data_IF_914070551082
#
_entry.id   IF_914070551082
#
_cell.length_a   1.000
_cell.length_b   1.000
_cell.length_c   1.000
_cell.angle_alpha   90.00
_cell.angle_beta   90.00
_cell.angle_gamma   90.00
#
_symmetry.space_group_name_H-M   'P 1'
#
loop_
_entity.id
_entity.type
_entity.pdbx_description
1 polymer ?
#
# COMPACT_ATOMS: atom_id res chain seq x y z
N UNK A 1 13.18 6.18 10.00
CA UNK A 1 11.94 6.04 9.14
C UNK A 1 12.20 5.01 9.41
N UNK A 2 12.77 3.78 9.38
CA UNK A 2 13.09 2.59 9.16
C UNK A 2 12.16 1.43 10.52
N UNK A 3 12.53 2.02 11.10
CA UNK A 3 11.95 1.91 12.29
C UNK A 3 9.94 2.03 12.88
N UNK A 4 9.92 2.95 12.35
CA UNK A 4 8.87 3.20 12.74
C UNK A 4 7.86 2.29 11.23
N UNK A 5 8.24 2.55 10.18
CA UNK A 5 7.62 1.56 9.62
C UNK A 5 7.41 -0.35 10.07
N UNK A 6 8.87 -0.37 10.39
CA UNK A 6 8.96 -2.08 10.79
C UNK A 6 7.52 -1.99 12.16
N UNK A 7 7.50 -1.19 12.79
CA UNK A 7 6.42 -1.08 13.63
C UNK A 7 5.00 -1.05 13.36
N UNK A 8 4.56 -0.28 12.02
CA UNK A 8 3.84 -0.32 11.05
C UNK A 8 3.17 -1.52 10.71
N UNK A 9 4.08 -2.24 9.79
CA UNK A 9 4.16 -3.32 9.53
C UNK A 9 3.60 -4.85 10.67
N UNK A 10 4.16 -4.46 11.88
CA UNK A 10 3.54 -5.68 12.87
C UNK A 10 2.37 -5.26 13.01
N UNK A 11 2.62 -3.68 13.44
CA UNK A 11 0.70 -3.85 14.08
C UNK A 11 0.04 -3.49 13.38
N UNK A 12 0.05 -3.57 11.97
CA UNK A 12 -1.15 -3.59 11.23
C UNK A 12 -1.13 -5.08 10.20
N UNK A 13 -0.07 -6.10 10.52
CA UNK A 13 -0.09 -7.10 9.43
C UNK A 13 -0.07 -7.08 8.28
N UNK A 14 0.73 -5.91 7.80
CA UNK A 14 0.94 -6.06 6.87
C UNK A 14 2.62 -6.80 6.03
N UNK A 15 2.54 -7.36 5.17
CA UNK A 15 3.04 -8.25 4.33
C UNK A 15 4.26 -7.30 3.70
N UNK A 16 4.09 -6.21 2.75
CA UNK A 16 4.89 -5.69 1.98
C UNK A 16 4.43 -3.94 2.28
N UNK A 17 4.91 -3.43 2.67
CA UNK A 17 5.31 -1.94 2.50
C UNK A 17 6.04 -1.08 1.00
N UNK A 18 5.41 -0.83 0.16
CA UNK A 18 6.06 -0.29 -0.90
C UNK A 18 6.04 1.45 -0.73
N UNK A 19 6.66 2.02 -0.92
CA UNK A 19 7.29 3.54 -0.95
C UNK A 19 7.57 3.32 -2.59
N UNK A 20 7.07 4.58 -3.16
CA UNK A 20 6.99 5.04 -4.81
C UNK A 20 7.25 6.63 -4.37
N UNK A 21 8.51 6.83 -4.81
CA UNK A 21 8.69 8.52 -5.35
C UNK A 21 8.61 8.71 -6.52
N UNK A 22 7.75 9.89 -6.68
CA UNK A 22 6.81 9.82 -7.89
C UNK A 22 8.14 10.71 -8.65
N UNK A 23 8.94 11.27 -8.09
CA UNK A 23 10.20 11.78 -8.95
C UNK A 23 11.05 11.43 -9.54
N UNK A 24 11.64 9.96 -8.47
CA UNK A 24 12.65 9.32 -9.00
C UNK A 24 11.91 8.09 -9.73
N UNK A 25 10.67 7.88 -10.19
CA UNK A 25 10.19 6.75 -10.05
C UNK A 25 10.27 5.54 -9.92
N UNK A 26 10.96 5.82 -8.54
CA UNK A 26 11.47 3.93 -8.01
C UNK A 26 10.39 3.78 -6.51
N UNK A 27 10.56 2.14 -6.65
CA UNK A 27 9.70 1.70 -5.14
C UNK A 27 11.07 1.11 -4.53
N UNK A 28 10.54 1.34 -3.22
CA UNK A 28 11.37 1.48 -2.32
C UNK A 28 10.89 0.23 -1.24
N UNK A 29 11.01 -0.64 -1.11
CA UNK A 29 10.23 -2.10 -0.11
C UNK A 29 10.56 -2.68 1.33
N UNK A 30 9.57 -2.30 1.73
CA UNK A 30 9.74 -3.21 3.10
C UNK A 30 8.97 -4.38 3.45
N UNK A 31 9.64 -5.32 3.72
CA UNK A 31 9.34 -6.33 4.36
C UNK A 31 8.81 -7.23 5.63
N UNK A 32 7.42 -7.29 5.90
CA UNK A 32 6.72 -7.68 7.32
C UNK A 32 7.15 -9.05 7.29
N UNK A 33 6.89 -9.72 8.21
CA UNK A 33 6.77 -10.85 9.01
C UNK A 33 5.49 -11.35 8.45
N UNK A 34 4.34 -11.02 7.90
CA UNK A 34 3.36 -11.60 7.53
C UNK A 34 3.12 -11.82 6.46
N UNK A 35 2.62 -12.97 6.02
CA UNK A 35 2.86 -14.26 4.51
C UNK A 35 1.47 -13.02 3.38
N UNK A 36 1.81 -12.76 2.49
CA UNK A 36 0.98 -12.87 1.32
C UNK A 36 0.52 -14.43 0.71
N UNK A 37 -0.44 -14.67 0.28
CA UNK A 37 -0.75 -16.10 -0.33
C UNK A 37 -0.76 -16.13 -1.65
N UNK A 38 -0.77 -14.80 -2.46
CA UNK A 38 -0.75 -14.32 -3.77
C UNK A 38 0.43 -12.86 -3.93
N UNK A 39 1.07 -13.70 -5.01
CA UNK A 39 2.24 -11.96 -5.52
C UNK A 39 1.66 -11.87 -6.92
N UNK A 40 0.64 -12.16 -7.09
CA UNK A 40 0.00 -11.23 -8.57
C UNK A 40 -0.36 -9.44 -8.53
N UNK A 41 -1.07 -9.69 -7.36
CA UNK A 41 -0.87 -8.06 -7.09
C UNK A 41 0.23 -7.31 -7.24
N UNK A 42 1.10 -7.70 -6.23
CA UNK A 42 2.20 -7.54 -6.09
C UNK A 42 3.19 -7.31 -7.67
N UNK A 43 3.26 -8.12 -8.46
CA UNK A 43 3.73 -8.38 -9.93
C UNK A 43 3.11 -7.69 -10.51
N UNK A 44 2.04 -7.41 -10.58
CA UNK A 44 1.17 -6.26 -11.58
C UNK A 44 1.06 -4.83 -11.06
N UNK A 45 1.49 -4.32 -9.78
CA UNK A 45 1.36 -2.88 -9.20
C UNK A 45 2.68 -2.68 -9.02
N UNK A 46 3.96 -3.41 -9.04
CA UNK A 46 5.06 -3.07 -8.68
C UNK A 46 6.16 -3.95 -10.10
N UNK A 47 6.52 -5.04 -10.49
CA UNK A 47 7.15 -5.74 -11.44
C UNK A 47 6.80 -5.09 -12.57
N UNK A 48 5.53 -4.92 -12.75
CA UNK A 48 5.42 -4.70 -13.83
C UNK A 48 4.78 -3.64 -14.00
N UNK A 49 4.10 -2.77 -12.85
CA UNK A 49 4.09 -1.37 -12.47
C UNK A 49 5.05 -0.54 -12.45
N UNK A 50 4.78 1.13 -12.74
CA UNK A 50 5.07 1.90 -12.40
C UNK A 50 4.97 3.08 -11.23
N UNK A 51 5.57 3.91 -10.09
CA UNK A 51 4.89 4.73 -9.80
C UNK A 51 4.17 6.17 -10.82
N UNK A 52 5.18 6.50 -11.67
CA UNK A 52 4.43 7.14 -12.74
C UNK A 52 3.04 7.07 -12.56
N UNK A 53 2.61 5.70 -13.22
CA UNK A 53 1.60 4.96 -13.50
C UNK A 53 0.42 5.16 -12.70
N UNK A 54 0.76 4.68 -11.67
CA UNK A 54 0.10 4.58 -9.99
C UNK A 54 -0.56 5.95 -9.93
N UNK A 55 0.68 7.12 -9.97
CA UNK A 55 0.41 8.49 -9.78
C UNK A 55 -0.52 8.84 -10.44
N UNK A 56 -0.69 8.83 -11.88
CA UNK A 56 -1.25 8.96 -12.65
C UNK A 56 -2.77 8.38 -12.46
N UNK A 57 -2.70 7.10 -11.92
CA UNK A 57 -4.06 6.61 -11.72
C UNK A 57 -4.75 7.09 -10.50
N UNK A 58 -3.91 7.15 -9.61
CA UNK A 58 -4.86 8.37 -8.56
C UNK A 58 -5.33 9.90 -8.58
N UNK A 59 -4.87 10.38 -9.86
CA UNK A 59 -5.57 11.84 -10.47
C UNK A 59 -6.89 11.33 -10.37
N UNK A 60 -7.47 12.90 -9.20
CA UNK A 60 -9.17 12.43 -9.63
C UNK A 60 -9.85 11.26 -9.04
N UNK A 61 -9.26 10.40 -8.29
CA UNK A 61 -9.84 9.40 -7.57
C UNK A 61 -9.97 9.56 -6.36
N UNK A 62 -11.11 9.42 -5.34
CA UNK A 62 -10.69 8.76 -4.07
C UNK A 62 -10.27 8.47 -3.34
N UNK A 63 -9.15 8.79 -2.04
CA UNK A 63 -8.31 7.83 -1.63
C UNK A 63 -8.51 7.19 -0.46
N UNK A 64 -7.93 6.55 0.14
CA UNK A 64 -7.08 5.58 -0.88
C UNK A 64 -8.07 4.40 -1.65
N UNK A 65 -7.27 3.85 -2.33
CA UNK A 65 -7.80 2.86 -3.00
C UNK A 65 -7.34 1.46 -2.72
N UNK A 66 -7.99 0.34 -3.30
CA UNK A 66 -7.77 -0.71 -2.62
C UNK A 66 -8.32 -1.71 -4.38
N UNK A 67 -7.32 -2.74 -4.18
CA UNK A 67 -7.19 -3.91 -5.26
C UNK A 67 -7.35 -5.41 -4.75
N UNK A 68 -8.32 -5.93 -5.19
CA UNK A 68 -8.27 -7.61 -4.41
C UNK A 68 -7.78 -8.48 -5.42
N UNK A 69 -7.17 -9.51 -4.84
CA UNK A 69 -7.23 -10.80 -5.90
C UNK A 69 -7.18 -12.34 -4.34
N UNK A 70 -8.43 -13.11 -4.30
CA UNK A 70 -8.28 -13.77 -3.14
C UNK A 70 -8.61 -13.14 -1.91
N UNK A 71 -7.72 -13.54 -1.58
CA UNK A 71 -7.48 -13.27 0.45
C UNK A 71 -6.58 -12.18 0.50
N UNK A 72 -5.54 -11.82 -0.73
CA UNK A 72 -4.20 -10.29 -1.05
C UNK A 72 -5.30 -9.04 -1.40
N UNK A 73 -4.84 -7.99 -1.28
CA UNK A 73 -5.12 -6.65 -0.89
C UNK A 73 -4.29 -6.25 -0.78
N UNK A 74 -4.33 -5.70 -1.88
CA UNK A 74 -3.76 -3.78 -1.88
C UNK A 74 -4.11 -3.00 -2.08
N UNK A 75 -3.76 -1.62 -0.87
CA UNK A 75 -4.10 -0.58 -0.26
C UNK A 75 -3.09 0.69 -0.81
N UNK A 76 -3.54 1.50 -1.86
CA UNK A 76 -3.05 2.33 -2.83
C UNK A 76 -3.05 3.46 -1.47
N UNK A 77 -2.46 4.51 -1.14
CA UNK A 77 -2.41 5.61 -0.19
C UNK A 77 -1.31 6.26 -0.75
N UNK A 78 -1.81 7.76 -0.94
CA UNK A 78 -1.34 9.04 -1.04
C UNK A 78 -0.88 9.89 -0.10
N UNK A 79 0.09 9.57 0.48
CA UNK A 79 0.33 10.37 1.93
C UNK A 79 0.76 11.62 1.33
N UNK A 80 1.61 12.06 0.37
CA UNK A 80 2.49 13.50 -0.09
C UNK A 80 1.83 13.42 -1.22
N UNK A 81 2.41 14.84 -2.38
CA UNK A 81 2.06 15.26 -3.57
C UNK A 81 3.38 13.80 -4.25
N UNK A 82 3.91 13.46 -3.53
CA UNK A 82 5.31 13.20 -4.28
C UNK A 82 5.98 11.97 -4.47
N UNK A 83 5.14 11.05 -2.70
CA UNK A 83 4.70 10.07 -2.26
C UNK A 83 3.45 8.75 -2.59
N UNK A 84 3.35 7.47 -2.87
CA UNK A 84 2.58 6.84 -3.28
C UNK A 84 3.21 5.43 -2.05
N UNK A 85 2.10 4.99 -1.27
CA UNK A 85 2.86 4.05 -0.87
C UNK A 85 1.24 3.03 -1.13
N UNK A 86 1.93 1.71 -1.33
CA UNK A 86 1.27 0.07 -1.61
C UNK A 86 1.51 -0.42 -0.01
N UNK A 87 0.28 -1.28 0.63
CA UNK A 87 0.37 -1.85 1.30
C UNK A 87 -0.35 -3.07 0.85
N UNK A 88 0.96 -4.05 1.43
CA UNK A 88 0.29 -5.67 0.67
C UNK A 88 -0.09 -6.44 2.10
N UNK A 89 -1.26 -7.01 2.13
CA UNK A 89 -2.01 -7.59 3.37
C UNK A 89 -2.69 -8.97 2.77
N UNK A 90 -3.18 -9.86 3.71
CA UNK A 90 -4.29 -10.99 4.00
C UNK A 90 -5.46 -10.14 4.72
N UNK A 91 -6.87 -10.29 4.28
CA UNK A 91 -7.87 -10.06 4.32
C UNK A 91 -9.22 -11.14 3.90
N UNK A 92 -9.85 -11.46 5.07
CA UNK A 92 -11.09 -12.30 4.67
C UNK A 92 -12.03 -11.08 5.31
N UNK A 93 -12.04 -9.97 5.52
CA UNK A 93 -12.85 -8.98 5.70
C UNK A 93 -14.17 -8.94 4.71
N UNK A 94 -15.21 -8.34 4.83
CA UNK A 94 -16.18 -8.02 3.74
C UNK A 94 -15.59 -6.77 2.81
N UNK A 95 -16.92 -6.16 2.19
CA UNK A 95 -16.11 -5.18 1.53
C UNK A 95 -16.47 -3.59 2.27
N UNK A 96 -17.11 -3.60 3.29
CA UNK A 96 -17.31 -2.74 3.95
C UNK A 96 -16.14 -2.68 4.62
N UNK A 97 -15.99 -3.66 5.60
CA UNK A 97 -14.64 -3.79 6.79
C UNK A 97 -13.62 -3.36 6.00
N UNK A 98 -13.15 -4.21 4.65
CA UNK A 98 -11.88 -3.50 4.23
C UNK A 98 -11.32 -2.58 3.98
N UNK A 99 -13.04 -1.71 3.62
CA UNK A 99 -13.14 0.07 3.03
C UNK A 99 -12.85 1.00 4.36
N UNK A 100 -13.28 0.44 5.29
CA UNK A 100 -13.26 1.07 6.40
C UNK A 100 -11.15 1.21 7.08
N UNK A 101 -10.73 -0.32 7.07
CA UNK A 101 -9.54 -0.76 7.48
C UNK A 101 -8.76 0.09 6.43
N UNK A 102 -9.05 0.57 4.93
CA UNK A 102 -8.16 0.94 4.54
C UNK A 102 -8.13 2.65 4.73
N UNK A 103 -9.12 3.02 5.22
CA UNK A 103 -9.21 4.32 5.25
C UNK A 103 -8.59 4.02 7.01
N UNK A 104 -8.32 3.71 7.55
CA UNK A 104 -7.40 3.93 8.96
C UNK A 104 -6.28 3.74 8.63
N UNK A 105 -5.65 3.02 7.83
CA UNK A 105 -4.39 2.94 7.21
C UNK A 105 -3.65 3.69 6.66
N UNK A 106 -4.76 4.19 5.55
CA UNK A 106 -4.47 5.43 4.74
C UNK A 106 -3.97 6.83 5.78
N UNK A 107 -4.84 6.87 6.61
CA UNK A 107 -4.48 7.64 7.89
C UNK A 107 -2.95 7.84 9.07
N UNK A 108 -3.21 6.16 9.10
CA UNK A 108 -1.55 5.95 9.62
C UNK A 108 -0.38 6.63 8.64
N UNK A 109 -1.16 5.87 7.31
CA UNK A 109 0.16 6.19 6.51
C UNK A 109 0.50 7.47 6.34
N UNK A 110 -0.19 8.17 6.39
CA UNK A 110 -0.38 9.66 6.15
C UNK A 110 0.72 10.32 7.77
N UNK A 111 0.34 9.73 8.41
CA UNK A 111 0.91 10.58 9.81
C UNK A 111 2.64 9.99 9.85
N UNK A 112 2.91 8.59 9.43
CA UNK A 112 4.37 8.05 9.04
C UNK A 112 5.55 9.18 8.20
N UNK A 113 4.59 10.28 7.12
CA UNK A 113 5.15 10.93 6.64
C UNK A 113 5.27 12.75 6.88
N UNK A 114 4.70 12.79 8.22
CA UNK A 114 4.81 14.11 8.87
C UNK A 114 5.81 14.09 9.38
#
# INVERSE_FOLDING_TARGET
>A
MKEKINGFLIENAISIFAVGDTVENIFQLHYGVAKCSSNDLFKQLIEYGSVSTLNEFCEGQLMPQIFSQGKTKAILCKPTKNKIVILFLESELNAKENYTKAIDLDLKVKTLFE
#
